data_IF_607348044533
#
_entry.id   IF_607348044533
#
_cell.length_a   1.000
_cell.length_b   1.000
_cell.length_c   1.000
_cell.angle_alpha   90.00
_cell.angle_beta   90.00
_cell.angle_gamma   90.00
#
_symmetry.space_group_name_H-M   'P 1'
#
loop_
_entity.id
_entity.type
_entity.pdbx_description
1 polymer ?
#
# COMPACT_ATOMS: atom_id res chain seq x y z
N UNK A 1 -54.90 0.02 -46.89
CA UNK A 1 -53.51 -0.03 -46.78
C UNK A 1 -53.09 0.79 -45.61
N UNK A 2 -53.05 0.14 -44.16
CA UNK A 2 -52.56 -1.21 -43.77
C UNK A 2 -50.54 -0.38 -43.91
N UNK A 3 -50.19 0.61 -42.92
CA UNK A 3 -49.50 -0.12 -41.51
C UNK A 3 -48.69 1.29 -40.45
N UNK A 4 -49.31 0.53 -39.35
CA UNK A 4 -48.62 1.08 -37.83
C UNK A 4 -46.98 0.71 -38.00
N UNK A 5 -46.72 1.09 -36.76
CA UNK A 5 -44.87 0.79 -35.94
C UNK A 5 -43.78 1.00 -36.31
N UNK A 6 -42.80 1.67 -36.06
CA UNK A 6 -42.15 1.19 -34.48
C UNK A 6 -40.71 2.21 -34.70
N UNK A 7 -40.73 3.10 -33.85
CA UNK A 7 -40.11 2.77 -32.06
C UNK A 7 -38.76 1.91 -32.61
N UNK A 8 -37.64 3.13 -31.77
CA UNK A 8 -36.15 2.68 -31.11
C UNK A 8 -35.48 3.96 -30.80
N UNK A 9 -36.19 4.50 -29.34
CA UNK A 9 -34.65 5.13 -28.80
C UNK A 9 -33.74 4.34 -28.04
N UNK A 10 -32.89 3.90 -29.14
CA UNK A 10 -31.46 3.59 -28.62
C UNK A 10 -31.03 3.96 -27.22
N UNK A 11 -31.24 4.00 -26.03
CA UNK A 11 -31.08 3.97 -24.88
C UNK A 11 -29.30 3.43 -24.59
N UNK A 12 -28.25 4.11 -24.75
CA UNK A 12 -27.05 3.56 -24.09
C UNK A 12 -26.62 3.60 -22.62
N UNK A 13 -27.97 2.61 -21.83
CA UNK A 13 -27.61 2.27 -20.66
C UNK A 13 -26.08 1.96 -19.89
N UNK A 14 -25.10 3.09 -19.73
CA UNK A 14 -24.07 3.14 -18.93
C UNK A 14 -23.96 2.60 -17.82
N UNK A 15 -24.09 0.48 -17.94
CA UNK A 15 -24.00 0.47 -16.46
C UNK A 15 -22.70 0.69 -15.91
N UNK A 16 -22.64 1.54 -15.00
CA UNK A 16 -21.45 1.98 -14.18
C UNK A 16 -21.57 0.48 -13.10
N UNK A 17 -20.51 -0.27 -13.36
CA UNK A 17 -20.22 -1.16 -12.69
C UNK A 17 -19.64 -0.19 -11.10
N UNK A 18 -19.96 -0.33 -10.55
CA UNK A 18 -19.74 -0.12 -9.02
C UNK A 18 -19.08 -1.57 -8.44
N UNK A 19 -18.13 -1.81 -8.49
CA UNK A 19 -17.24 -2.66 -8.05
C UNK A 19 -17.33 -2.00 -6.08
N UNK A 20 -17.78 -3.47 -6.12
CA UNK A 20 -18.35 -3.30 -4.31
C UNK A 20 -16.65 -3.02 -3.80
N UNK A 21 -16.70 -2.05 -2.89
CA UNK A 21 -15.64 -1.25 -2.07
C UNK A 21 -15.74 -1.64 -1.33
N UNK A 22 -15.14 -2.99 -0.53
CA UNK A 22 -15.22 -3.87 0.54
C UNK A 22 -15.18 -3.05 1.83
N UNK A 23 -16.91 -2.78 2.42
CA UNK A 23 -16.77 -2.57 3.58
C UNK A 23 -15.59 -2.49 4.82
N UNK A 24 -15.12 -1.39 5.22
CA UNK A 24 -14.14 -1.20 5.98
C UNK A 24 -14.67 -1.69 7.58
N UNK A 25 -14.72 -2.54 8.60
CA UNK A 25 -15.12 -2.88 9.51
C UNK A 25 -14.27 -1.74 10.36
N UNK A 26 -15.61 -1.36 11.34
CA UNK A 26 -14.86 -0.32 12.51
C UNK A 26 -13.55 -0.88 13.51
N UNK A 27 -13.41 -2.32 13.43
CA UNK A 27 -12.27 -3.02 14.26
C UNK A 27 -11.28 -3.53 13.31
N UNK A 28 -11.42 -3.50 12.03
CA UNK A 28 -9.91 -3.70 11.06
C UNK A 28 -8.90 -2.93 11.61
N UNK A 29 -8.15 -3.62 11.13
CA UNK A 29 -6.54 -2.92 11.62
C UNK A 29 -5.91 -2.37 10.03
N UNK A 30 -6.27 -1.23 10.04
CA UNK A 30 -5.66 -0.20 8.55
C UNK A 30 -4.35 -0.05 9.01
N UNK A 31 -3.86 -0.50 7.73
CA UNK A 31 -2.39 -0.11 7.18
C UNK A 31 -2.09 0.73 5.96
N UNK A 32 -2.06 2.07 6.52
CA UNK A 32 -1.76 3.40 5.80
C UNK A 32 -0.25 3.14 5.15
N UNK A 33 -0.69 3.02 3.84
CA UNK A 33 0.97 2.76 2.89
C UNK A 33 0.63 4.08 1.82
N UNK A 34 1.86 5.05 2.05
CA UNK A 34 2.27 5.78 0.85
C UNK A 34 3.18 5.26 0.04
N UNK A 35 2.94 5.43 -1.09
CA UNK A 35 4.56 5.11 -2.15
C UNK A 35 4.31 5.74 -3.42
N UNK A 36 5.85 6.02 -3.90
CA UNK A 36 5.91 6.42 -5.64
C UNK A 36 4.68 6.02 -6.22
N UNK A 37 4.36 6.39 -7.48
CA UNK A 37 3.63 6.32 -8.46
C UNK A 37 3.98 5.41 -9.43
N UNK A 38 5.04 5.44 -9.54
CA UNK A 38 6.22 4.36 -10.45
C UNK A 38 5.50 3.16 -10.47
N UNK A 39 5.14 2.72 -8.93
CA UNK A 39 4.97 1.40 -8.92
C UNK A 39 3.41 1.38 -8.49
N UNK A 40 2.26 2.07 -8.75
CA UNK A 40 0.97 2.08 -8.70
C UNK A 40 0.30 1.21 -9.50
N UNK A 41 0.70 0.11 -10.61
CA UNK A 41 -0.25 -1.24 -10.59
C UNK A 41 -0.05 -1.96 -10.47
N UNK A 42 1.55 -2.24 -9.56
CA UNK A 42 1.50 -3.45 -9.29
C UNK A 42 1.33 -3.38 -7.50
N UNK A 43 1.69 -2.07 -6.71
CA UNK A 43 1.18 -2.08 -5.65
C UNK A 43 -0.94 -2.42 -5.65
N UNK A 44 -1.23 -1.66 -6.85
CA UNK A 44 -2.76 -2.05 -6.67
C UNK A 44 -3.10 -3.30 -6.57
N UNK A 45 -2.09 -4.57 -7.95
CA UNK A 45 -2.81 -5.42 -7.83
C UNK A 45 -2.67 -6.53 -6.60
N UNK A 46 -1.26 -6.31 -5.79
CA UNK A 46 -0.62 -7.25 -4.93
C UNK A 46 -1.53 -6.75 -3.35
N UNK A 47 -1.58 -5.27 -3.23
CA UNK A 47 -3.10 -4.89 -2.11
C UNK A 47 -4.19 -5.58 -2.43
N UNK A 48 -4.92 -5.76 -3.78
CA UNK A 48 -5.93 -6.49 -3.89
C UNK A 48 -5.77 -7.54 -3.69
N UNK A 49 -4.84 -8.47 -3.89
CA UNK A 49 -4.81 -9.82 -3.44
C UNK A 49 -4.69 -10.04 -1.84
N UNK A 50 -3.80 -9.27 -1.57
CA UNK A 50 -3.41 -9.26 -0.13
C UNK A 50 -4.42 -8.70 0.48
N UNK A 51 -5.40 -7.85 0.50
CA UNK A 51 -6.86 -7.65 1.49
C UNK A 51 -8.05 -8.70 1.07
N UNK A 52 -7.87 -9.31 0.23
CA UNK A 52 -9.00 -10.00 -0.72
C UNK A 52 -8.84 -11.34 0.27
N UNK A 53 -7.38 -11.96 0.66
CA UNK A 53 -7.33 -13.17 1.30
C UNK A 53 -7.00 -13.10 3.11
N UNK A 54 -7.88 -11.53 3.18
CA UNK A 54 -8.44 -11.87 4.34
C UNK A 54 -7.90 -11.79 5.86
N UNK A 55 -6.28 -11.61 5.70
CA UNK A 55 -5.16 -11.83 6.70
C UNK A 55 -6.03 -11.65 7.88
N UNK A 56 -5.69 -12.05 9.15
CA UNK A 56 -6.39 -11.35 10.46
C UNK A 56 -5.28 -11.80 11.42
N UNK A 57 -5.10 -10.80 12.38
CA UNK A 57 -4.27 -10.55 13.49
C UNK A 57 -4.74 -10.67 14.84
N UNK A 58 -4.58 -10.74 15.97
CA UNK A 58 -5.51 -11.09 17.11
C UNK A 58 -6.49 -10.93 17.03
N UNK A 59 -7.52 -11.97 16.25
CA UNK A 59 -8.82 -11.54 15.90
C UNK A 59 -9.12 -10.24 15.08
N UNK A 60 -8.38 -9.70 14.64
CA UNK A 60 -9.07 -8.52 13.99
C UNK A 60 -8.77 -8.38 12.27
N UNK A 61 -9.12 -7.66 11.22
CA UNK A 61 -8.73 -7.95 10.09
C UNK A 61 -8.08 -7.31 9.56
N UNK A 62 -6.63 -7.69 9.40
CA UNK A 62 -5.55 -6.26 8.45
C UNK A 62 -6.11 -6.21 7.12
N UNK A 63 -6.05 -4.94 6.87
CA UNK A 63 -6.22 -4.03 5.78
C UNK A 63 -4.81 -3.18 5.04
N UNK A 64 -4.63 -3.61 3.65
CA UNK A 64 -3.45 -2.10 3.67
C UNK A 64 -4.48 -1.26 3.20
N UNK A 65 -4.22 -0.07 3.18
CA UNK A 65 -4.72 1.37 2.22
C UNK A 65 -3.86 1.62 1.34
N UNK A 66 -3.40 1.37 0.38
CA UNK A 66 -2.30 2.26 -0.45
C UNK A 66 -2.48 3.35 -0.68
N UNK A 67 -1.96 4.92 -1.01
CA UNK A 67 -1.73 5.96 -1.62
C UNK A 67 -0.76 5.92 -2.49
N UNK A 68 -0.74 6.45 -3.89
CA UNK A 68 0.12 6.49 -4.52
C UNK A 68 0.49 8.48 -4.69
N UNK A 69 1.76 8.70 -4.45
CA UNK A 69 2.65 9.75 -4.27
C UNK A 69 3.77 10.35 -4.95
N UNK A 70 3.94 11.69 -5.03
CA UNK A 70 5.37 11.91 -5.48
C UNK A 70 6.34 11.43 -4.23
N UNK A 71 7.34 10.90 -5.18
CA UNK A 71 8.02 10.48 -3.90
C UNK A 71 9.24 11.19 -3.01
N UNK A 72 9.21 12.18 -3.42
CA UNK A 72 9.60 13.48 -2.48
C UNK A 72 8.20 13.40 -1.39
N UNK A 73 7.42 14.05 -2.31
CA UNK A 73 6.25 14.11 -1.69
C UNK A 73 5.58 13.61 -0.27
N UNK A 74 6.00 12.36 -0.71
CA UNK A 74 5.64 11.20 0.71
C UNK A 74 6.34 11.76 1.42
N UNK A 75 7.46 11.41 1.78
CA UNK A 75 8.61 12.12 2.80
C UNK A 75 8.14 12.98 3.62
N UNK A 76 8.18 14.51 2.10
CA UNK A 76 8.12 15.60 2.95
C UNK A 76 6.31 15.96 4.46
N UNK A 77 5.32 15.09 3.44
CA UNK A 77 4.13 15.03 4.46
C UNK A 77 3.95 14.42 5.60
N UNK A 78 4.60 13.22 5.67
CA UNK A 78 5.31 12.40 6.67
C UNK A 78 6.07 13.56 7.90
N UNK A 79 7.08 13.67 7.32
CA UNK A 79 7.89 14.72 8.14
C UNK A 79 6.99 15.89 8.84
N UNK A 80 6.35 16.43 7.81
CA UNK A 80 5.23 17.70 8.24
C UNK A 80 4.25 17.25 9.30
N UNK A 81 3.99 16.07 9.43
CA UNK A 81 3.25 15.47 10.00
C UNK A 81 1.41 15.64 9.53
N UNK A 82 1.22 16.05 8.28
CA UNK A 82 0.57 15.94 7.81
C UNK A 82 -0.26 15.03 7.16
N UNK A 83 0.54 13.75 6.82
CA UNK A 83 0.47 12.70 6.77
C UNK A 83 0.99 11.15 7.59
N UNK A 84 -0.22 10.56 7.82
CA UNK A 84 0.12 9.14 9.27
C UNK A 84 0.09 8.30 8.09
N UNK A 85 1.42 8.16 7.90
CA UNK A 85 1.60 6.50 6.99
C UNK A 85 2.00 5.83 8.10
N UNK A 86 2.00 4.51 8.17
CA UNK A 86 2.67 3.07 8.78
C UNK A 86 3.31 2.80 8.02
N UNK A 87 3.34 2.56 6.60
CA UNK A 87 4.28 1.93 5.55
C UNK A 87 4.59 2.92 4.66
N UNK A 88 5.84 3.38 4.17
CA UNK A 88 6.41 4.67 2.82
C UNK A 88 7.48 3.83 2.12
N UNK A 89 7.41 3.83 0.64
CA UNK A 89 8.23 3.42 -0.41
C UNK A 89 8.39 4.20 -1.37
N UNK A 90 9.26 4.97 -1.40
CA UNK A 90 9.63 6.45 -1.93
C UNK A 90 10.06 5.35 -3.52
N UNK A 91 9.95 6.33 -4.68
CA UNK A 91 11.03 5.73 -5.90
C UNK A 91 12.28 5.40 -5.44
N UNK A 92 13.36 5.86 -4.38
CA UNK A 92 14.63 5.34 -4.63
C UNK A 92 15.08 5.86 -2.88
N UNK A 93 15.75 5.03 -2.54
CA UNK A 93 16.49 4.79 -1.21
C UNK A 93 16.99 6.17 -0.61
N UNK A 94 17.20 6.68 -1.26
CA UNK A 94 18.16 8.73 -1.59
C UNK A 94 16.86 9.44 -0.67
N UNK A 95 15.43 9.20 -0.88
CA UNK A 95 14.71 10.04 -0.32
C UNK A 95 14.14 9.67 1.44
N UNK A 96 14.67 8.10 1.73
CA UNK A 96 14.58 7.62 3.03
C UNK A 96 15.81 8.40 3.82
N UNK A 97 16.94 8.68 3.12
CA UNK A 97 18.51 8.60 3.66
C UNK A 97 18.36 10.35 4.00
N UNK A 98 17.73 11.26 3.33
CA UNK A 98 17.08 12.44 3.05
C UNK A 98 16.38 12.40 4.06
N UNK A 99 14.86 12.02 3.96
CA UNK A 99 14.30 12.60 5.19
C UNK A 99 14.67 11.63 6.75
N UNK A 100 15.47 10.76 6.71
CA UNK A 100 15.93 10.73 7.99
C UNK A 100 16.71 11.61 8.55
N UNK A 101 17.68 11.86 7.35
CA UNK A 101 18.33 13.16 7.83
C UNK A 101 18.04 14.16 8.31
N UNK A 102 16.64 14.87 7.95
CA UNK A 102 16.17 16.16 8.22
C UNK A 102 15.64 15.66 9.18
N UNK A 103 14.78 14.66 9.51
CA UNK A 103 14.14 14.26 10.80
C UNK A 103 14.49 14.40 11.94
N UNK A 104 16.44 13.68 11.85
CA UNK A 104 17.27 14.21 12.59
C UNK A 104 17.67 15.37 13.41
N UNK A 105 17.87 16.33 12.33
CA UNK A 105 18.32 17.71 11.95
C UNK A 105 17.07 18.48 12.66
N UNK A 106 15.90 17.93 12.91
CA UNK A 106 14.77 18.70 13.36
C UNK A 106 14.53 18.30 15.12
N UNK A 107 13.00 18.78 15.23
CA UNK A 107 12.91 18.93 16.85
C UNK A 107 12.67 17.03 17.02
N UNK A 108 13.00 15.93 16.29
CA UNK A 108 12.55 14.45 16.61
C UNK A 108 13.56 13.93 17.08
N UNK A 109 14.78 14.42 16.89
CA UNK A 109 16.28 13.82 16.70
C UNK A 109 16.35 12.31 16.83
N UNK A 110 15.72 11.59 15.98
CA UNK A 110 15.25 10.37 15.56
C UNK A 110 15.20 10.05 14.20
N UNK A 111 15.33 8.67 13.38
CA UNK A 111 15.12 8.81 12.08
C UNK A 111 13.53 8.72 11.60
N UNK A 112 13.08 9.42 10.71
CA UNK A 112 11.29 9.25 10.32
C UNK A 112 11.10 7.72 10.16
N UNK A 113 11.63 6.97 9.50
CA UNK A 113 11.66 5.62 8.92
C UNK A 113 12.78 4.70 9.70
N UNK A 114 12.50 3.77 10.11
CA UNK A 114 13.28 2.97 10.12
C UNK A 114 13.45 1.39 8.97
N UNK A 115 14.53 2.24 8.57
CA UNK A 115 14.87 1.24 7.47
C UNK A 115 15.11 -0.52 7.86
N UNK A 116 14.09 -1.27 7.67
CA UNK A 116 14.32 -2.56 8.31
C UNK A 116 15.01 -3.90 7.41
N UNK A 117 15.89 -4.42 7.50
CA UNK A 117 16.99 -5.54 7.03
C UNK A 117 16.30 -5.79 5.53
N UNK A 118 14.55 -6.13 5.42
CA UNK A 118 14.19 -6.72 4.28
C UNK A 118 13.81 -5.71 3.08
N UNK A 119 14.92 -4.39 3.26
CA UNK A 119 14.72 -3.55 2.26
C UNK A 119 15.92 -3.78 1.64
N UNK A 120 16.97 -4.13 2.08
CA UNK A 120 18.37 -4.47 1.49
C UNK A 120 17.81 -6.01 0.76
N UNK A 121 17.12 -6.79 1.45
CA UNK A 121 16.68 -8.02 0.68
C UNK A 121 16.07 -7.82 -0.46
N UNK A 122 15.10 -7.20 -0.44
CA UNK A 122 14.17 -6.88 -1.89
C UNK A 122 15.37 -6.29 -2.88
N UNK A 123 16.05 -5.18 -2.82
CA UNK A 123 17.42 -5.00 -3.51
C UNK A 123 17.48 -6.03 -4.30
N UNK A 124 18.36 -7.36 -3.38
CA UNK A 124 19.27 -8.63 -3.59
C UNK A 124 18.19 -9.31 -4.17
N UNK A 125 17.00 -9.21 -4.36
CA UNK A 125 15.90 -10.03 -4.67
C UNK A 125 14.96 -9.46 -6.09
N UNK A 126 15.11 -8.44 -6.37
CA UNK A 126 14.79 -7.70 -7.21
C UNK A 126 15.56 -7.93 -8.99
N UNK A 127 16.62 -8.53 -8.70
CA UNK A 127 16.96 -9.44 -9.90
C UNK A 127 16.73 -10.88 -10.10
N UNK A 128 15.48 -11.59 -8.93
CA UNK A 128 15.25 -12.79 -9.05
C UNK A 128 13.26 -12.87 -9.01
N UNK A 129 12.75 -13.82 -9.43
CA UNK A 129 11.70 -13.64 -9.42
C UNK A 129 10.88 -14.31 -8.22
N UNK A 130 9.77 -13.35 -8.11
CA UNK A 130 9.67 -12.97 -6.19
C UNK A 130 9.34 -14.50 -5.54
N UNK A 131 9.93 -15.26 -5.34
CA UNK A 131 9.85 -15.98 -3.87
C UNK A 131 8.55 -15.35 -2.79
N UNK A 132 7.31 -15.84 -2.84
CA UNK A 132 6.90 -15.58 -1.81
C UNK A 132 7.83 -16.25 -0.95
N UNK A 133 8.35 -15.50 0.09
CA UNK A 133 8.45 -16.03 1.36
C UNK A 133 7.82 -16.40 2.53
N UNK A 134 6.99 -17.69 2.89
CA UNK A 134 6.61 -18.22 3.94
C UNK A 134 6.94 -17.60 5.24
N UNK A 135 6.36 -17.05 6.25
CA UNK A 135 6.33 -16.77 7.46
C UNK A 135 7.53 -17.96 8.38
N UNK A 136 8.89 -18.40 7.98
CA UNK A 136 9.98 -18.63 9.06
C UNK A 136 9.69 -17.96 10.40
N UNK A 137 9.00 -18.69 11.58
CA UNK A 137 9.26 -18.15 12.87
C UNK A 137 10.64 -18.26 12.87
N UNK A 138 11.25 -17.54 13.68
CA UNK A 138 12.31 -17.99 14.54
C UNK A 138 12.14 -17.84 16.50
N UNK A 139 12.05 -19.46 16.33
CA UNK A 139 12.17 -20.04 17.51
C UNK A 139 13.54 -20.49 17.65
N UNK A 140 14.78 -19.34 17.61
CA UNK A 140 15.60 -19.87 18.04
C UNK A 140 15.74 -19.53 19.89
N UNK A 141 15.79 -20.76 20.44
CA UNK A 141 15.77 -21.15 22.01
C UNK A 141 17.40 -20.18 22.50
N UNK A 142 16.97 -19.75 23.43
CA UNK A 142 18.09 -18.84 24.33
C UNK A 142 17.91 -19.78 25.53
N UNK A 143 19.21 -21.02 25.94
CA UNK A 143 19.98 -20.67 27.10
C UNK A 143 21.12 -22.18 27.24
N UNK A 144 21.74 -21.94 28.43
CA UNK A 144 21.56 -20.57 29.53
C UNK A 144 23.09 -19.60 29.50
#
# INVERSE_FOLDING_TARGET
MIVRLLGLALGVSFLISCAPVASVRADDIVLEFAYGSEKEQWITDVTRAYNAAGHVVKGKRVRVNPTPMGSGEAVEEVLAGTRKAHLLSPASGAFLELGNAESRAGAGGKDLVKIGRWIQQAHVDAGATPRVLSSGGDTGTGTP
#
